data_IF_925013554615
#
_entry.id   IF_925013554615
#
_cell.length_a   1.000
_cell.length_b   1.000
_cell.length_c   1.000
_cell.angle_alpha   90.00
_cell.angle_beta   90.00
_cell.angle_gamma   90.00
#
_symmetry.space_group_name_H-M   'P 1'
#
loop_
_entity.id
_entity.type
_entity.pdbx_description
1 polymer ?
#
# COMPACT_ATOMS: atom_id res chain seq x y z
N UNK A 1 1.87 17.50 18.97
CA UNK A 1 2.83 18.23 17.98
C UNK A 1 3.80 19.19 18.55
N UNK A 2 3.00 20.11 19.93
CA UNK A 2 3.45 20.98 20.84
C UNK A 2 5.43 20.76 20.72
N UNK A 3 5.82 19.42 20.89
CA UNK A 3 7.55 19.23 21.24
C UNK A 3 8.37 18.88 19.49
N UNK A 4 7.42 19.14 18.43
CA UNK A 4 8.43 18.93 17.32
C UNK A 4 8.13 20.67 16.65
N UNK A 5 7.50 21.61 17.32
CA UNK A 5 7.38 23.05 16.91
C UNK A 5 8.22 24.04 17.60
N UNK A 6 9.33 24.30 16.14
CA UNK A 6 10.52 25.30 16.88
C UNK A 6 9.67 26.71 16.73
N UNK A 7 8.53 27.65 16.29
CA UNK A 7 7.82 28.52 16.91
C UNK A 7 6.46 28.89 15.88
N UNK A 8 6.41 30.26 15.37
CA UNK A 8 5.42 30.45 14.67
C UNK A 8 5.92 31.89 14.16
N UNK A 9 5.28 32.27 13.07
CA UNK A 9 5.54 33.38 12.42
C UNK A 9 4.44 33.76 11.57
N UNK A 10 3.27 34.66 11.59
CA UNK A 10 2.61 35.32 10.70
C UNK A 10 1.39 34.07 10.86
N UNK A 11 1.46 33.33 11.84
CA UNK A 11 0.29 32.19 12.16
C UNK A 11 0.31 31.14 11.08
N UNK A 12 1.97 30.88 10.69
CA UNK A 12 2.34 29.48 10.07
C UNK A 12 2.56 29.05 11.44
N UNK A 13 3.00 27.79 12.07
CA UNK A 13 3.80 26.95 12.59
C UNK A 13 5.12 26.80 12.09
N UNK A 14 6.27 26.85 12.27
CA UNK A 14 7.62 26.21 12.03
C UNK A 14 7.87 24.69 12.66
N UNK A 15 8.06 23.74 11.95
CA UNK A 15 8.96 22.63 12.51
C UNK A 15 10.20 22.58 12.44
N UNK A 16 10.68 22.06 13.69
CA UNK A 16 11.92 21.98 14.14
C UNK A 16 12.66 21.08 12.82
N UNK A 17 13.75 21.80 12.19
CA UNK A 17 14.41 20.40 11.32
C UNK A 17 15.35 19.96 12.01
N UNK A 18 16.30 20.18 12.95
CA UNK A 18 16.97 19.08 13.96
C UNK A 18 16.32 17.99 14.65
N UNK A 19 14.70 18.11 14.75
CA UNK A 19 13.95 16.87 15.56
C UNK A 19 13.74 15.71 14.00
N UNK A 20 13.45 17.25 13.14
CA UNK A 20 12.77 15.92 11.40
C UNK A 20 13.82 15.28 11.43
N UNK A 21 15.17 15.89 11.01
CA UNK A 21 16.26 14.99 10.40
C UNK A 21 16.69 13.94 11.69
N UNK A 22 16.97 14.06 12.85
CA UNK A 22 16.95 12.74 13.37
C UNK A 22 15.75 11.60 13.62
N UNK A 23 14.68 12.25 13.51
CA UNK A 23 13.69 11.18 13.56
C UNK A 23 13.45 10.52 12.17
N UNK A 24 13.95 11.28 11.18
CA UNK A 24 13.90 10.86 9.67
C UNK A 24 14.85 9.46 9.68
N UNK A 25 16.08 10.01 10.35
CA UNK A 25 17.02 8.81 10.55
C UNK A 25 16.78 7.64 11.34
N UNK A 26 15.99 7.45 12.26
CA UNK A 26 15.09 6.94 13.11
C UNK A 26 14.97 5.45 11.96
N UNK A 27 13.53 6.38 11.47
CA UNK A 27 12.77 5.76 10.68
C UNK A 27 13.17 5.20 9.02
N UNK A 28 14.60 5.47 8.65
CA UNK A 28 15.38 4.83 7.19
C UNK A 28 15.66 3.86 8.08
N UNK A 29 16.29 4.13 8.92
CA UNK A 29 17.57 2.71 9.73
C UNK A 29 15.84 1.78 9.62
N UNK A 30 14.82 2.02 10.71
CA UNK A 30 13.85 0.79 10.89
C UNK A 30 13.29 0.31 9.79
N UNK A 31 12.66 0.96 8.07
CA UNK A 31 13.29 0.33 7.32
C UNK A 31 13.63 -0.10 6.77
N UNK A 32 14.68 -0.14 6.41
CA UNK A 32 16.04 -0.83 5.83
C UNK A 32 16.27 -1.77 6.43
N UNK A 33 15.98 -2.08 7.69
CA UNK A 33 16.05 -3.00 8.88
C UNK A 33 14.96 -4.09 8.22
N UNK A 34 13.86 -3.55 8.45
CA UNK A 34 12.65 -4.34 7.73
C UNK A 34 12.34 -5.04 6.58
N UNK A 35 13.00 -3.86 5.32
CA UNK A 35 13.21 -4.40 4.40
C UNK A 35 14.21 -5.55 3.77
N UNK A 36 15.64 -5.55 4.88
CA UNK A 36 16.83 -6.45 4.87
C UNK A 36 16.12 -8.14 5.50
N UNK A 37 15.62 -7.89 6.36
CA UNK A 37 14.56 -9.21 6.94
C UNK A 37 13.60 -9.34 6.06
N UNK A 38 13.39 -9.18 4.31
CA UNK A 38 12.33 -9.32 3.56
C UNK A 38 10.84 -8.81 4.12
N UNK A 39 10.65 -8.23 4.87
CA UNK A 39 9.69 -7.84 4.73
C UNK A 39 9.24 -6.66 4.10
N UNK A 40 7.67 -6.45 3.16
CA UNK A 40 7.63 -5.36 2.55
C UNK A 40 6.90 -4.44 3.13
N UNK A 41 7.13 -2.71 2.14
CA UNK A 41 6.78 -2.00 3.33
C UNK A 41 5.25 -1.29 2.52
N UNK A 42 4.41 -1.00 2.89
CA UNK A 42 3.06 -0.14 2.61
C UNK A 42 3.05 1.07 2.58
N UNK A 43 3.03 1.96 1.33
CA UNK A 43 3.41 2.90 1.55
C UNK A 43 1.54 3.68 0.69
N UNK A 44 1.17 4.84 1.80
CA UNK A 44 -0.45 4.51 1.93
C UNK A 44 -0.12 6.37 1.91
N UNK A 45 -0.85 7.14 0.78
CA UNK A 45 -1.32 8.52 0.65
C UNK A 45 -2.18 9.03 -0.36
N UNK A 46 -3.39 9.16 0.07
CA UNK A 46 -4.26 9.60 -0.68
C UNK A 46 -4.76 10.57 -1.02
N UNK A 47 -3.84 11.62 -0.61
CA UNK A 47 -4.07 13.27 -0.61
C UNK A 47 -3.56 13.29 -2.02
N UNK A 48 -4.03 14.74 -2.96
CA UNK A 48 -3.52 14.58 -4.16
C UNK A 48 -2.26 14.95 -4.65
N UNK A 49 -1.73 16.03 -4.00
CA UNK A 49 -0.52 16.15 -3.69
C UNK A 49 0.41 14.56 -3.32
N UNK A 50 0.31 13.95 -2.64
CA UNK A 50 0.86 12.50 -2.97
C UNK A 50 0.39 11.22 -3.27
N UNK A 51 -0.37 11.71 -4.21
CA UNK A 51 -0.55 9.98 -5.46
C UNK A 51 0.09 9.60 -6.21
N UNK A 52 0.41 10.53 -6.58
CA UNK A 52 1.68 10.09 -7.98
C UNK A 52 2.95 9.95 -7.29
N UNK A 53 3.35 10.81 -6.27
CA UNK A 53 4.89 10.66 -5.75
C UNK A 53 4.77 9.18 -5.41
N UNK A 54 3.56 8.73 -4.24
CA UNK A 54 3.44 7.54 -3.80
C UNK A 54 3.68 6.12 -4.71
N UNK A 55 2.78 6.37 -5.61
CA UNK A 55 3.23 5.05 -6.47
C UNK A 55 4.13 4.92 -7.72
N UNK A 56 4.73 6.35 -7.88
CA UNK A 56 6.02 6.47 -8.35
C UNK A 56 7.05 5.85 -7.59
N UNK A 57 7.19 6.06 -6.28
CA UNK A 57 8.54 5.74 -5.38
C UNK A 57 8.54 4.74 -4.88
N UNK A 58 6.91 3.86 -4.81
CA UNK A 58 6.72 2.56 -4.05
C UNK A 58 7.23 1.78 -5.28
N UNK A 59 6.92 2.23 -6.78
CA UNK A 59 7.17 0.84 -7.60
C UNK A 59 8.35 0.90 -7.86
N UNK A 60 9.34 2.34 -7.81
CA UNK A 60 10.63 1.96 -8.28
C UNK A 60 11.27 1.49 -6.96
N UNK A 61 10.74 1.38 -5.71
CA UNK A 61 11.25 0.48 -4.75
C UNK A 61 10.80 -0.88 -4.68
N UNK A 62 9.89 -1.48 -5.34
CA UNK A 62 9.07 -2.47 -5.33
C UNK A 62 8.22 -2.64 -4.02
N UNK A 63 7.91 -1.74 -3.72
CA UNK A 63 7.12 -1.91 -2.35
C UNK A 63 5.51 -1.74 -2.75
N UNK A 64 4.68 -1.77 -1.86
CA UNK A 64 2.96 -1.88 -1.66
C UNK A 64 2.67 -0.75 -1.61
N UNK A 65 1.75 0.37 -2.23
CA UNK A 65 1.10 1.55 -2.18
C UNK A 65 -0.35 1.17 -2.35
N UNK A 66 -1.03 2.18 -1.52
CA UNK A 66 -2.11 2.79 -1.81
C UNK A 66 -2.25 3.90 -2.32
N UNK A 67 -2.53 4.64 -3.50
CA UNK A 67 -2.77 6.23 -3.61
C UNK A 67 -4.05 6.57 -3.83
N UNK A 68 -4.56 6.59 -4.20
CA UNK A 68 -6.29 6.68 -4.36
C UNK A 68 -7.57 6.60 -3.54
N UNK A 69 -7.13 5.55 -2.81
CA UNK A 69 -8.26 5.49 -1.33
C UNK A 69 -8.00 4.51 -0.65
N UNK A 70 -8.21 4.43 1.05
CA UNK A 70 -7.94 3.45 1.97
C UNK A 70 -9.63 2.56 1.79
N UNK A 71 -9.29 1.30 1.88
CA UNK A 71 -10.88 1.14 1.78
C UNK A 71 -10.77 0.60 3.49
N UNK A 72 -11.72 0.75 3.98
CA UNK A 72 -12.01 0.19 5.90
C UNK A 72 -11.89 -1.41 5.60
N UNK A 73 -11.19 -1.73 6.79
CA UNK A 73 -10.91 -3.53 6.52
C UNK A 73 -9.52 -3.58 5.64
N UNK A 74 -8.76 -2.71 5.45
CA UNK A 74 -7.91 -2.96 3.92
C UNK A 74 -7.00 -4.22 4.90
N UNK A 75 -6.28 -4.17 5.65
CA UNK A 75 -5.67 -4.62 7.06
C UNK A 75 -6.22 -6.16 8.14
N UNK A 76 -7.13 -5.00 8.53
CA UNK A 76 -7.89 -6.20 9.25
C UNK A 76 -8.83 -7.09 8.82
N UNK A 77 -9.44 -6.78 7.42
CA UNK A 77 -9.86 -8.02 6.53
C UNK A 77 -9.72 -8.18 5.48
N UNK A 78 -8.24 -8.89 5.52
CA UNK A 78 -7.59 -9.25 4.14
C UNK A 78 -7.89 -10.06 3.30
N UNK A 79 -8.49 -10.94 3.95
CA UNK A 79 -9.45 -11.79 3.58
C UNK A 79 -10.47 -11.49 2.34
N UNK A 80 -11.24 -10.54 2.87
CA UNK A 80 -11.96 -10.09 1.77
C UNK A 80 -11.54 -8.90 0.61
N UNK A 81 -10.33 -8.55 0.82
CA UNK A 81 -9.47 -7.32 0.21
C UNK A 81 -8.96 -8.68 -1.31
N UNK A 82 -7.85 -10.23 -0.18
CA UNK A 82 -7.72 -10.96 -1.41
C UNK A 82 -8.68 -11.08 -2.64
N UNK A 83 -10.01 -12.12 -1.73
CA UNK A 83 -11.34 -12.00 -2.84
C UNK A 83 -11.19 -11.16 -4.17
N UNK A 84 -11.18 -9.65 -3.59
CA UNK A 84 -10.96 -8.54 -4.78
C UNK A 84 -10.15 -8.31 -5.51
N UNK A 85 -9.05 -9.30 -4.79
CA UNK A 85 -7.73 -8.91 -5.94
C UNK A 85 -7.72 -10.40 -6.33
N UNK A 86 -8.09 -11.29 -6.13
CA UNK A 86 -8.35 -12.12 -7.01
C UNK A 86 -9.42 -12.20 -8.29
N UNK A 87 -10.57 -11.61 -8.05
CA UNK A 87 -11.32 -10.81 -9.02
C UNK A 87 -10.88 -9.80 -10.19
N UNK A 88 -10.14 -9.23 -9.48
CA UNK A 88 -9.30 -8.37 -10.82
C UNK A 88 -8.23 -8.88 -11.33
N UNK A 89 -7.52 -10.04 -11.06
CA UNK A 89 -6.69 -10.99 -11.57
C UNK A 89 -7.85 -11.98 -12.61
N UNK A 90 -9.20 -12.27 -12.34
CA UNK A 90 -9.57 -13.14 -13.40
C UNK A 90 -10.17 -11.93 -14.34
N UNK A 91 -10.70 -10.66 -13.98
CA UNK A 91 -11.15 -9.88 -15.10
C UNK A 91 -9.70 -9.76 -16.14
N UNK A 92 -8.45 -9.36 -15.51
CA UNK A 92 -7.35 -9.20 -16.34
C UNK A 92 -6.91 -10.76 -17.27
N UNK A 93 -7.15 -12.14 -16.53
CA UNK A 93 -7.62 -12.97 -17.26
C UNK A 93 -8.26 -13.63 -18.65
N UNK A 94 -9.55 -13.08 -18.28
CA UNK A 94 -9.96 -12.94 -19.44
C UNK A 94 -10.15 -12.03 -20.38
N UNK A 95 -9.11 -10.95 -20.25
CA UNK A 95 -9.17 -10.17 -20.76
C UNK A 95 -7.81 -10.67 -22.44
N UNK A 96 -6.66 -11.06 -21.09
CA UNK A 96 -5.67 -11.85 -21.80
C UNK A 96 -6.00 -13.02 -23.00
N UNK A 97 -7.22 -14.01 -22.47
CA UNK A 97 -7.78 -14.97 -23.19
C UNK A 97 -8.92 -14.71 -24.33
N UNK A 98 -9.12 -13.21 -24.63
CA UNK A 98 -9.78 -12.70 -25.23
C UNK A 98 -11.74 -13.40 -25.11
N UNK A 99 -11.70 -13.68 -23.96
CA UNK A 99 -13.31 -13.76 -23.83
C UNK A 99 -14.26 -12.70 -23.71
N UNK A 100 -13.72 -11.72 -23.52
CA UNK A 100 -13.78 -10.25 -24.16
C UNK A 100 -14.97 -10.40 -25.19
N UNK A 101 -14.22 -10.75 -26.23
CA UNK A 101 -14.70 -10.55 -27.57
C UNK A 101 -15.81 -11.72 -27.48
N UNK A 102 -16.03 -12.71 -27.36
CA UNK A 102 -17.47 -13.36 -26.95
C UNK A 102 -18.93 -12.57 -26.62
N UNK A 103 -18.40 -12.22 -25.64
CA UNK A 103 -19.27 -11.36 -25.04
C UNK A 103 -20.17 -9.99 -25.58
N UNK A 104 -21.62 -9.69 -25.21
CA UNK A 104 -22.42 -8.65 -25.95
C UNK A 104 -21.01 -7.33 -25.71
N UNK A 105 -21.00 -6.34 -26.33
CA UNK A 105 -20.77 -5.21 -26.28
C UNK A 105 -20.85 -4.29 -24.86
N UNK A 106 -22.51 -4.25 -24.50
CA UNK A 106 -22.45 -4.19 -23.56
C UNK A 106 -22.42 -4.52 -21.58
N UNK A 107 -21.89 -5.72 -21.85
CA UNK A 107 -21.29 -6.41 -20.65
C UNK A 107 -19.93 -6.05 -21.26
N UNK A 108 -19.31 -6.06 -21.91
CA UNK A 108 -18.09 -6.03 -22.23
C UNK A 108 -17.79 -4.39 -21.10
N UNK A 109 -18.44 -3.72 -21.56
CA UNK A 109 -18.35 -2.47 -21.12
C UNK A 109 -18.31 -1.95 -19.25
N UNK A 110 -18.93 -2.74 -18.48
CA UNK A 110 -19.17 -2.78 -17.52
C UNK A 110 -18.68 -3.81 -16.82
N UNK A 111 -18.29 -4.39 -17.98
CA UNK A 111 -16.86 -5.40 -17.35
C UNK A 111 -15.75 -4.49 -16.65
N UNK A 112 -15.18 -3.84 -18.19
CA UNK A 112 -14.33 -2.87 -17.87
C UNK A 112 -14.19 -1.91 -17.38
N UNK A 113 -15.76 -1.19 -16.35
CA UNK A 113 -15.81 -0.29 -15.83
C UNK A 113 -15.48 -0.62 -14.55
N UNK A 114 -15.86 -2.10 -13.94
CA UNK A 114 -15.28 -3.00 -12.67
C UNK A 114 -13.88 -3.09 -12.50
N UNK A 115 -13.23 -3.69 -13.96
CA UNK A 115 -11.82 -4.04 -13.86
C UNK A 115 -11.06 -2.26 -13.78
N UNK A 116 -11.27 -1.53 -14.40
CA UNK A 116 -10.79 -0.12 -14.24
C UNK A 116 -11.06 0.48 -12.93
N UNK A 117 -12.07 0.27 -12.35
CA UNK A 117 -12.30 0.64 -10.69
C UNK A 117 -11.88 0.06 -9.79
N UNK A 118 -11.10 -1.51 -9.83
CA UNK A 118 -10.76 -2.41 -9.28
C UNK A 118 -9.18 -2.11 -9.31
N UNK A 119 -8.65 -1.95 -10.32
CA UNK A 119 -7.22 -1.40 -10.74
C UNK A 119 -6.70 -0.58 -9.61
N UNK A 120 -7.98 0.22 -9.99
CA UNK A 120 -7.14 1.68 -9.52
C UNK A 120 -6.70 1.91 -8.08
N UNK A 121 -8.21 1.18 -7.16
CA UNK A 121 -7.98 1.27 -5.64
C UNK A 121 -6.89 0.18 -5.53
N UNK A 122 -6.75 -0.78 -6.13
CA UNK A 122 -5.53 -2.36 -5.31
C UNK A 122 -4.92 -2.21 -6.39
N UNK A 123 -4.67 -1.70 -7.60
CA UNK A 123 -3.32 -2.36 -8.21
C UNK A 123 -1.59 -2.32 -7.46
N UNK A 124 -1.57 -1.25 -6.69
CA UNK A 124 -0.53 -1.02 -5.46
C UNK A 124 -0.82 -2.12 -4.80
N UNK A 125 -1.53 -3.08 -4.45
CA UNK A 125 -1.38 -4.16 -3.49
C UNK A 125 -1.67 -5.81 -4.36
N UNK A 126 -1.86 -5.21 -5.61
CA UNK A 126 -1.77 -6.70 -6.28
C UNK A 126 -1.18 -7.61 -6.44
N UNK A 127 -0.17 -7.46 -5.85
CA UNK A 127 0.91 -8.62 -5.63
C UNK A 127 1.43 -8.99 -4.23
N UNK A 128 0.23 -8.29 -3.28
CA UNK A 128 0.37 -8.37 -1.76
C UNK A 128 -0.05 -9.78 -1.41
N UNK A 129 0.59 -10.98 -1.02
CA UNK A 129 0.09 -12.11 -0.85
C UNK A 129 -0.15 -12.19 1.06
N UNK A 130 0.67 -11.39 1.68
CA UNK A 130 1.00 -11.13 3.11
C UNK A 130 0.91 -9.94 3.48
N UNK A 131 0.39 -10.13 4.69
CA UNK A 131 0.87 -8.31 5.31
C UNK A 131 2.02 -7.56 5.44
N UNK A 132 2.13 -6.30 5.29
CA UNK A 132 3.27 -5.66 4.99
C UNK A 132 4.15 -5.20 6.15
N UNK A 133 5.33 -5.82 6.58
CA UNK A 133 5.62 -5.56 7.73
C UNK A 133 5.55 -3.97 8.29
N UNK A 134 5.60 -3.00 7.59
CA UNK A 134 5.43 -1.63 8.15
C UNK A 134 4.57 -0.78 7.37
N UNK A 135 4.02 0.03 7.77
CA UNK A 135 3.64 1.33 6.93
C UNK A 135 3.76 2.60 7.18
N UNK A 136 4.10 3.00 5.40
CA UNK A 136 4.69 4.14 5.54
C UNK A 136 3.10 5.64 5.08
N UNK A 137 3.04 6.64 5.93
CA UNK A 137 1.52 6.75 5.55
C UNK A 137 1.96 8.92 5.29
N UNK A 138 1.56 8.98 4.88
CA UNK A 138 1.13 10.31 4.38
C UNK A 138 0.04 10.60 4.61
N UNK A 139 -0.20 11.99 5.82
CA UNK A 139 -1.42 12.90 6.32
C UNK A 139 -2.07 11.92 6.67
N UNK A 140 -1.76 11.89 8.47
CA UNK A 140 -2.40 10.80 9.64
C UNK A 140 -3.48 11.35 9.87
N UNK A 141 -4.29 12.84 9.28
CA UNK A 141 -5.66 12.82 9.61
C UNK A 141 -6.37 12.80 8.32
N UNK A 142 -6.04 12.49 7.48
CA UNK A 142 -6.84 11.50 6.41
C UNK A 142 -6.70 10.16 6.41
N UNK A 143 -5.93 9.34 6.55
CA UNK A 143 -5.46 8.22 7.06
C UNK A 143 -5.60 7.53 8.34
N UNK A 144 -6.38 7.75 9.13
CA UNK A 144 -6.83 7.76 10.02
C UNK A 144 -7.59 6.32 10.48
N UNK A 145 -7.38 5.87 9.58
CA UNK A 145 -8.61 4.45 9.04
C UNK A 145 -7.04 3.42 9.03
N UNK A 146 -6.40 4.02 8.67
CA UNK A 146 -4.79 3.24 8.27
C UNK A 146 -4.24 3.23 9.26
N UNK A 147 -4.12 3.79 10.09
CA UNK A 147 -3.61 4.34 11.41
C UNK A 147 -4.09 3.23 12.61
N UNK A 148 -5.67 3.20 12.27
CA UNK A 148 -5.90 2.45 13.43
C UNK A 148 -6.16 0.91 13.22
N UNK A 149 -6.07 0.54 12.05
CA UNK A 149 -6.31 -0.80 11.59
C UNK A 149 -4.49 -1.47 11.89
N UNK A 150 -3.28 -0.40 11.39
CA UNK A 150 -2.14 -0.98 11.53
C UNK A 150 -1.82 -1.11 13.06
N UNK A 151 -2.17 -0.24 13.98
CA UNK A 151 -1.97 -0.46 15.54
C UNK A 151 -3.10 -1.72 15.83
N UNK A 152 -4.29 -1.60 15.66
CA UNK A 152 -5.23 -3.56 15.89
C UNK A 152 -4.42 -4.43 15.58
N UNK A 153 -3.40 -4.30 14.45
CA UNK A 153 -2.58 -5.90 14.27
C UNK A 153 -1.59 -5.53 14.32
N UNK A 154 -0.97 -4.52 15.32
CA UNK A 154 0.48 -4.26 15.97
C UNK A 154 1.57 -4.26 14.49
N UNK A 155 1.30 -3.88 13.85
CA UNK A 155 2.03 -3.34 12.28
C UNK A 155 2.42 -1.62 12.59
N UNK A 156 3.91 -1.65 12.76
CA UNK A 156 4.60 -0.31 12.90
C UNK A 156 4.22 0.33 11.91
N UNK A 157 4.27 1.35 12.37
CA UNK A 157 3.72 2.59 11.55
C UNK A 157 5.15 3.69 11.23
N UNK A 158 4.76 3.91 10.27
CA UNK A 158 5.82 5.31 10.28
C UNK A 158 5.01 6.27 8.97
N UNK A 159 4.98 7.90 9.68
CA UNK A 159 3.98 8.64 9.13
C UNK A 159 4.55 9.97 9.10
N UNK A 160 4.69 10.72 8.03
CA UNK A 160 4.93 12.23 8.09
C UNK A 160 3.46 12.76 8.87
N UNK A 161 4.03 13.76 9.77
CA UNK A 161 2.90 14.26 10.98
C UNK A 161 3.20 15.92 10.54
N UNK A 162 1.88 16.55 9.79
CA UNK A 162 2.12 18.19 9.96
C UNK A 162 1.76 18.65 11.13
N UNK A 163 1.32 19.99 11.71
CA UNK A 163 0.99 20.43 12.32
C UNK A 163 -0.43 19.83 13.73
N UNK A 164 -0.84 20.30 12.15
CA UNK A 164 -2.59 19.89 12.40
C UNK A 164 -3.07 18.00 12.93
N UNK A 165 -1.68 17.12 13.05
CA UNK A 165 -2.50 15.56 13.03
C UNK A 165 -1.47 15.15 14.50
N UNK A 166 -2.16 14.13 14.97
CA UNK A 166 -1.75 13.87 16.33
C UNK A 166 -0.57 12.81 16.28
N UNK A 167 0.31 13.09 16.87
CA UNK A 167 1.82 11.77 16.71
C UNK A 167 1.44 10.85 17.49
N UNK A 168 1.11 10.61 18.50
CA UNK A 168 0.30 9.45 19.49
C UNK A 168 0.35 8.31 19.04
N UNK A 169 -0.30 8.44 18.17
CA UNK A 169 -0.56 7.27 17.77
C UNK A 169 0.50 6.38 16.23
N UNK A 170 1.47 7.04 16.53
CA UNK A 170 1.92 6.57 15.30
C UNK A 170 3.98 6.13 15.76
N UNK A 171 4.32 5.15 15.67
CA UNK A 171 5.53 4.33 16.02
C UNK A 171 6.81 5.19 16.28
N UNK A 172 6.54 5.21 14.29
CA UNK A 172 7.99 6.33 13.94
C UNK A 172 7.41 8.00 13.15
N UNK A 173 7.44 8.76 14.36
CA UNK A 173 6.87 10.40 13.48
C UNK A 173 8.29 10.83 13.29
N UNK A 174 8.06 11.27 11.70
CA UNK A 174 8.32 12.08 11.24
C UNK A 174 7.82 13.93 10.83
N UNK A 175 8.27 14.55 11.75
CA UNK A 175 7.61 16.07 11.57
C UNK A 175 7.72 16.73 10.44
N UNK A 176 6.98 16.60 9.32
CA UNK A 176 7.06 17.31 7.85
C UNK A 176 5.88 17.86 7.33
N UNK A 177 6.02 19.04 6.28
CA UNK A 177 4.71 19.84 6.24
C UNK A 177 4.61 18.66 4.52
N UNK A 178 2.94 18.14 4.98
CA UNK A 178 2.63 17.34 3.93
C UNK A 178 1.96 17.75 2.89
N UNK A 179 1.70 19.63 2.32
CA UNK A 179 0.85 20.53 1.46
C UNK A 179 2.13 20.39 0.57
N UNK A 180 3.26 20.25 0.53
CA UNK A 180 4.55 20.73 -0.46
C UNK A 180 4.81 19.65 -1.24
N UNK A 181 4.29 19.20 -2.05
CA UNK A 181 4.66 18.42 -2.89
C UNK A 181 6.37 17.78 -3.47
N UNK A 182 7.15 18.95 -2.79
CA UNK A 182 8.74 18.82 -2.96
C UNK A 182 9.06 18.27 -1.90
N UNK A 183 8.29 18.78 -0.38
CA UNK A 183 8.80 17.83 1.11
C UNK A 183 8.37 16.46 0.91
N UNK A 184 7.38 16.26 0.23
CA UNK A 184 6.50 14.83 0.20
C UNK A 184 7.42 13.85 -0.72
N UNK A 185 7.88 14.41 -2.37
CA UNK A 185 8.60 13.63 -2.76
C UNK A 185 9.89 13.54 -2.02
N UNK A 186 10.63 14.76 -1.16
CA UNK A 186 12.06 14.50 -0.60
C UNK A 186 11.92 13.08 0.52
N UNK A 187 10.90 13.43 1.28
CA UNK A 187 10.42 12.14 2.15
C UNK A 187 10.49 11.09 2.10
N UNK A 188 9.50 10.71 0.82
CA UNK A 188 9.33 9.62 0.39
C UNK A 188 10.17 8.52 -0.44
N UNK A 189 10.36 9.64 -1.11
CA UNK A 189 11.95 8.98 -2.25
C UNK A 189 12.81 8.33 -0.86
N UNK A 190 13.28 9.24 0.14
CA UNK A 190 14.32 8.69 1.18
C UNK A 190 14.25 7.46 1.85
N UNK A 191 12.51 7.67 1.92
CA UNK A 191 12.57 6.04 2.63
C UNK A 191 11.86 4.90 1.68
N UNK A 192 11.56 5.18 0.21
CA UNK A 192 11.92 4.67 -0.66
C UNK A 192 13.36 3.80 -0.78
N UNK A 193 14.32 4.54 -0.85
CA UNK A 193 15.47 4.28 -0.78
C UNK A 193 16.23 3.95 0.46
N UNK A 194 15.65 3.89 1.25
CA UNK A 194 15.70 2.53 2.52
C UNK A 194 15.45 1.67 2.30
N UNK A 195 13.91 1.70 1.82
CA UNK A 195 13.56 0.06 1.42
C UNK A 195 14.52 -0.73 0.27
N UNK A 196 15.17 -0.03 -0.84
CA UNK A 196 15.62 -0.80 -1.55
C UNK A 196 17.31 -0.91 -1.12
N UNK A 197 17.84 -0.11 -0.32
CA UNK A 197 19.08 -0.68 0.18
C UNK A 197 18.65 -1.65 1.36
N UNK A 198 18.18 -1.45 1.82
CA UNK A 198 17.34 -2.57 2.42
C UNK A 198 17.60 -4.60 1.94
N UNK A 199 16.56 -4.20 0.65
CA UNK A 199 16.27 -5.36 0.06
C UNK A 199 17.90 -5.71 -0.93
N UNK A 200 18.47 -4.78 -1.14
CA UNK A 200 19.93 -5.42 -2.19
C UNK A 200 20.64 -5.65 -1.05
N UNK A 201 20.57 -5.46 0.37
CA UNK A 201 21.32 -6.41 1.38
C UNK A 201 20.63 -7.40 1.74
N UNK A 202 19.66 -7.40 1.59
CA UNK A 202 19.10 -9.00 1.86
C UNK A 202 20.24 -10.42 0.64
N UNK A 203 19.69 -9.69 -0.93
CA UNK A 203 19.79 -10.07 -1.74
C UNK A 203 21.43 -10.26 -2.06
N UNK A 204 22.38 -9.68 -1.38
CA UNK A 204 23.75 -10.07 -1.10
C UNK A 204 24.19 -10.64 -0.41
N UNK A 205 23.66 -10.92 0.77
CA UNK A 205 23.77 -11.91 2.11
C UNK A 205 23.17 -13.34 1.41
N UNK A 206 21.84 -12.70 0.41
CA UNK A 206 21.44 -14.68 -0.04
C UNK A 206 22.81 -15.12 -0.78
N UNK A 207 23.62 -14.22 -1.80
CA UNK A 207 24.46 -14.61 -2.76
C UNK A 207 25.37 -15.00 -2.20
N UNK A 208 26.02 -14.63 -1.41
CA UNK A 208 26.88 -14.98 -0.36
C UNK A 208 27.29 -16.19 0.62
N UNK A 209 25.50 -16.47 0.29
CA UNK A 209 25.62 -18.11 0.99
C UNK A 209 25.03 -19.27 0.11
N UNK A 210 25.31 -19.28 -1.26
CA UNK A 210 25.12 -20.28 -1.86
C UNK A 210 26.00 -21.56 -1.04
N UNK A 211 25.45 -22.42 -0.16
CA UNK A 211 25.75 -23.78 0.00
C UNK A 211 26.14 -24.32 -1.01
N UNK A 212 27.77 -25.09 -1.39
CA UNK A 212 27.96 -26.07 -2.10
C UNK A 212 27.33 -27.48 -2.24
N UNK A 213 26.88 -27.82 -2.83
CA UNK A 213 25.74 -28.62 -3.27
C UNK A 213 26.38 -30.07 -2.51
N UNK A 214 26.45 -30.63 -1.40
CA UNK A 214 26.64 -32.34 -1.27
C UNK A 214 25.80 -33.28 -2.39
N UNK A 215 26.28 -34.24 -3.07
CA UNK A 215 25.68 -35.20 -4.05
C UNK A 215 24.10 -35.47 -3.00
N UNK A 216 23.05 -35.46 -3.20
CA UNK A 216 21.97 -36.14 -3.00
C UNK A 216 22.18 -37.54 -3.39
N UNK A 217 21.88 -38.71 -2.13
CA UNK A 217 21.70 -39.82 -2.77
C UNK A 217 20.43 -40.30 -2.77
N UNK A 218 20.19 -41.33 -3.71
CA UNK A 218 18.58 -41.77 -4.78
C UNK A 218 18.09 -42.65 -3.27
N UNK A 219 17.43 -42.97 -3.31
CA UNK A 219 16.40 -43.41 -2.99
C UNK A 219 15.04 -43.97 -3.84
N UNK A 220 14.21 -44.25 -4.94
CA UNK A 220 13.10 -44.91 -5.08
C UNK A 220 12.95 -45.61 -4.24
N UNK A 221 10.81 -46.03 -4.54
CA UNK A 221 9.78 -45.30 -5.44
C UNK A 221 8.73 -46.06 -4.73
N UNK A 222 7.72 -46.03 -5.50
CA UNK A 222 5.75 -46.49 -5.27
C UNK A 222 5.37 -45.54 -4.71
N UNK A 223 4.36 -44.94 -5.23
CA UNK A 223 3.40 -44.81 -6.20
C UNK A 223 2.19 -45.53 -5.36
N UNK A 224 0.68 -44.66 -5.78
CA UNK A 224 -0.20 -44.93 -6.20
C UNK A 224 -1.23 -43.88 -6.34
N UNK A 225 -2.16 -43.67 -7.25
CA UNK A 225 -2.89 -42.58 -7.42
C UNK A 225 -4.34 -43.07 -6.50
N UNK A 226 -4.79 -42.05 -5.85
CA UNK A 226 -6.39 -41.68 -6.86
C UNK A 226 -6.61 -40.25 -7.11
N UNK A 227 -7.56 -40.15 -8.13
CA UNK A 227 -7.99 -38.85 -8.33
C UNK A 227 -9.54 -39.06 -7.62
N UNK A 228 -10.00 -37.14 -8.42
CA UNK A 228 -11.31 -36.99 -8.84
C UNK A 228 -11.92 -36.28 -7.66
N UNK A 229 -11.79 -34.70 -8.28
CA UNK A 229 -12.68 -33.15 -8.59
C UNK A 229 -13.95 -33.26 -7.88
N UNK A 230 -14.10 -32.60 -6.83
CA UNK A 230 -15.23 -32.03 -7.05
C UNK A 230 -15.82 -30.52 -7.03
N UNK A 231 -16.61 -30.00 -7.69
CA UNK A 231 -16.84 -28.30 -8.26
C UNK A 231 -17.55 -27.46 -7.25
N UNK A 232 -16.54 -26.66 -6.94
CA UNK A 232 -17.26 -25.23 -6.33
C UNK A 232 -18.04 -24.53 -7.39
N UNK A 233 -19.37 -24.45 -6.48
CA UNK A 233 -20.43 -23.35 -6.65
C UNK A 233 -20.03 -21.64 -6.52
N UNK A 234 -20.39 -20.73 -7.15
CA UNK A 234 -19.86 -19.60 -6.76
C UNK A 234 -21.57 -18.81 -6.96
N UNK A 235 -21.94 -18.58 -5.92
CA UNK A 235 -23.14 -17.33 -5.45
C UNK A 235 -22.52 -16.75 -4.10
N UNK A 236 -23.65 -15.55 -3.98
CA UNK A 236 -23.34 -14.06 -3.05
C UNK A 236 -22.34 -13.70 -2.96
N UNK A 237 -21.48 -12.74 -3.08
CA UNK A 237 -21.50 -11.48 -1.76
C UNK A 237 -21.12 -10.28 -2.80
N UNK A 238 -21.65 -9.33 -3.10
CA UNK A 238 -21.49 -8.40 -3.40
C UNK A 238 -22.34 -6.70 -3.11
N UNK A 239 -22.87 -7.43 -1.74
CA UNK A 239 -23.70 -6.81 -0.63
C UNK A 239 -22.41 -5.79 0.32
N UNK A 240 -21.33 -6.16 0.28
CA UNK A 240 -20.16 -5.63 1.53
C UNK A 240 -19.58 -4.60 1.51
N UNK A 241 -19.37 -3.57 -0.13
CA UNK A 241 -18.41 -3.04 -0.38
C UNK A 241 -18.76 -1.49 -0.51
N UNK A 242 -19.98 -1.11 -0.76
CA UNK A 242 -20.65 0.36 -0.78
C UNK A 242 -20.22 1.12 -1.33
N UNK A 243 -20.60 0.76 -3.06
CA UNK A 243 -20.10 0.87 -4.00
C UNK A 243 -21.47 0.99 -5.00
N UNK A 244 -22.17 1.93 -4.19
CA UNK A 244 -23.32 2.34 -4.91
C UNK A 244 -22.68 3.48 -5.55
N UNK A 245 -23.68 3.11 -6.81
CA UNK A 245 -23.61 3.76 -8.39
C UNK A 245 -24.47 4.96 -8.28
N UNK A 246 -24.50 5.97 -7.26
CA UNK A 246 -25.22 7.36 -7.63
C UNK A 246 -24.28 8.42 -6.48
N UNK A 247 -23.41 9.27 -7.11
CA UNK A 247 -22.91 10.22 -5.84
C UNK A 247 -22.30 10.88 -7.60
N UNK A 248 -22.98 11.64 -8.51
CA UNK A 248 -22.62 12.87 -9.24
C UNK A 248 -23.26 13.38 -9.06
N UNK A 249 -23.56 14.19 -7.75
CA UNK A 249 -24.58 15.65 -7.77
C UNK A 249 -23.06 16.61 -7.36
N UNK A 250 -22.80 17.28 -8.98
CA UNK A 250 -22.67 18.34 -9.57
C UNK A 250 -22.14 19.92 -7.84
N UNK A 251 -21.41 19.76 -7.63
CA UNK A 251 -20.63 21.54 -7.24
C UNK A 251 -20.52 21.86 -8.17
N UNK A 252 -21.42 22.32 -8.86
CA UNK A 252 -21.11 24.12 -9.24
C UNK A 252 -21.86 24.96 -8.60
N UNK A 253 -20.62 25.70 -8.14
CA UNK A 253 -21.05 26.92 -7.66
C UNK A 253 -22.02 28.12 -7.76
N UNK A 254 -23.09 28.91 -7.19
CA UNK A 254 -24.02 30.33 -7.54
C UNK A 254 -23.14 31.03 -6.49
N UNK A 255 -22.05 31.81 -6.68
CA UNK A 255 -21.50 33.17 -6.23
C UNK A 255 -22.14 33.87 -6.93
N UNK A 256 -22.63 35.03 -6.65
CA UNK A 256 -23.52 35.90 -6.88
C UNK A 256 -23.81 37.11 -5.84
N UNK A 257 -23.12 38.21 -5.61
CA UNK A 257 -23.03 39.40 -4.70
C UNK A 257 -23.63 39.53 -3.73
#
# INVERSE_FOLDING_TARGET
>A
MKRYIYGARNGIYIIDLQQTLQQFLVAYRFIRSAAARGERILFVGTKKQAQDIVSEEAQRSQQYFVNQRWLGGALTNFTTIRQSLNRLKDYDQMQETGAWDVLPKKEVLQLQKKRSKLEKILGGVKTMEALPGAVFIIDCKKERIAIAEAKKLGIPTVALVDTNCDPDDIDYVIPCNDDAIRALRLMTSGIADAALEGMHERQSATQSYEPVSAPAQQSDESSEDFDAVAVATVDETDAALGLDVNDDEDDEGSSSY
#
